data_IF_804154013216
#
_entry.id   IF_804154013216
#
_cell.length_a   1.000
_cell.length_b   1.000
_cell.length_c   1.000
_cell.angle_alpha   90.00
_cell.angle_beta   90.00
_cell.angle_gamma   90.00
#
_symmetry.space_group_name_H-M   'P 1'
#
loop_
_entity.id
_entity.type
_entity.pdbx_description
1 polymer ?
#
# COMPACT_ATOMS: atom_id res chain seq x y z
N UNK A 1 -4.20 -28.76 5.22
CA UNK A 1 -3.21 -28.67 6.64
C UNK A 1 -3.47 -27.07 6.72
N UNK A 2 -3.98 -26.19 7.30
CA UNK A 2 -4.75 -24.49 7.12
C UNK A 2 -4.10 -23.67 8.18
N UNK A 3 -2.77 -23.14 7.19
CA UNK A 3 -2.16 -21.98 7.77
C UNK A 3 -3.15 -21.30 8.79
N UNK A 4 -3.36 -21.45 9.65
CA UNK A 4 -4.31 -19.87 9.95
C UNK A 4 -3.75 -18.72 10.66
N UNK A 5 -2.91 -18.74 10.65
CA UNK A 5 -2.18 -17.26 11.19
C UNK A 5 -0.67 -16.87 10.69
N UNK A 6 -0.66 -15.92 10.09
CA UNK A 6 0.95 -15.01 10.03
C UNK A 6 1.28 -14.57 11.08
N UNK A 7 3.11 -15.00 11.56
CA UNK A 7 3.17 -14.93 12.53
C UNK A 7 3.98 -13.40 12.79
N UNK A 8 4.16 -12.59 13.85
CA UNK A 8 5.05 -11.04 13.73
C UNK A 8 6.01 -11.18 12.58
N UNK A 9 6.19 -10.42 12.09
CA UNK A 9 7.24 -10.28 10.92
C UNK A 9 7.73 -11.57 9.84
N UNK A 10 6.81 -12.03 10.07
CA UNK A 10 6.96 -13.59 9.11
C UNK A 10 7.32 -12.87 7.62
N UNK A 11 7.40 -11.91 7.02
CA UNK A 11 7.92 -11.45 5.36
C UNK A 11 8.35 -10.08 5.47
N UNK A 12 8.59 -10.04 7.33
CA UNK A 12 9.41 -8.39 7.41
C UNK A 12 10.79 -8.48 6.36
N UNK A 13 10.86 -6.87 5.98
CA UNK A 13 11.85 -6.44 4.52
C UNK A 13 12.05 -7.56 3.44
N UNK A 14 11.00 -8.84 3.11
CA UNK A 14 10.65 -9.56 2.44
C UNK A 14 11.07 -7.99 0.89
N UNK A 15 12.14 -7.47 0.30
CA UNK A 15 11.87 -6.33 -0.06
C UNK A 15 11.66 -6.41 -1.40
N UNK A 16 11.58 -7.96 -1.87
CA UNK A 16 11.52 -7.83 -3.77
C UNK A 16 10.59 -8.79 -3.66
N UNK A 17 9.55 -9.48 -2.76
CA UNK A 17 8.33 -9.94 -2.40
C UNK A 17 7.34 -9.44 -3.67
N UNK A 18 6.93 -9.43 -4.73
CA UNK A 18 6.24 -9.16 -5.30
C UNK A 18 4.70 -9.14 -5.09
N UNK A 19 4.35 -10.70 -4.97
CA UNK A 19 2.96 -11.32 -4.51
C UNK A 19 3.26 -12.30 -3.70
N UNK A 20 2.13 -12.76 -2.94
CA UNK A 20 1.70 -14.01 -2.21
C UNK A 20 0.76 -14.28 -2.17
N UNK A 21 0.36 -15.74 -1.91
CA UNK A 21 -1.00 -16.56 -2.13
C UNK A 21 -1.51 -16.71 -0.63
N UNK A 22 -2.50 -16.11 -0.09
CA UNK A 22 -2.83 -16.61 1.47
C UNK A 22 -3.96 -17.30 1.45
N UNK A 23 -3.48 -18.94 2.05
CA UNK A 23 -4.77 -19.55 2.20
C UNK A 23 -6.25 -19.12 3.01
N UNK A 24 -7.18 -19.67 2.55
CA UNK A 24 -8.82 -18.81 2.72
C UNK A 24 -9.16 -19.77 4.37
N UNK A 25 -7.86 -20.56 4.82
CA UNK A 25 -7.81 -20.55 6.20
C UNK A 25 -7.76 -19.28 7.26
N UNK A 26 -7.09 -18.52 7.32
CA UNK A 26 -6.27 -17.51 7.40
C UNK A 26 -7.30 -16.55 8.09
N UNK A 27 -6.89 -16.39 9.27
CA UNK A 27 -7.91 -15.52 10.57
C UNK A 27 -6.92 -14.37 11.05
N UNK A 28 -5.88 -14.57 11.27
CA UNK A 28 -5.13 -13.29 11.29
C UNK A 28 -3.83 -13.40 10.82
N UNK A 29 -3.51 -11.70 10.75
CA UNK A 29 -2.05 -11.22 9.86
C UNK A 29 -1.35 -10.66 11.39
N UNK A 30 -0.14 -10.97 11.77
CA UNK A 30 0.59 -10.71 12.77
C UNK A 30 1.11 -9.06 12.74
N UNK A 31 1.97 -8.99 14.24
CA UNK A 31 2.38 -7.32 14.29
C UNK A 31 3.79 -7.64 13.11
N UNK A 32 3.79 -6.21 11.95
CA UNK A 32 4.70 -5.97 11.14
C UNK A 32 5.43 -7.39 10.00
N UNK A 33 3.59 -8.25 9.79
CA UNK A 33 4.23 -9.38 9.35
C UNK A 33 4.45 -9.31 7.35
N UNK A 34 4.18 -8.46 6.82
CA UNK A 34 4.50 -8.02 5.83
C UNK A 34 5.22 -6.16 5.62
N UNK A 35 5.96 -5.65 6.49
CA UNK A 35 6.71 -4.72 7.05
C UNK A 35 6.99 -4.63 5.74
N UNK A 36 7.88 -3.25 5.11
CA UNK A 36 9.01 -3.01 4.02
C UNK A 36 9.15 -4.19 3.23
N UNK A 37 7.79 -4.86 2.80
CA UNK A 37 7.99 -5.32 1.42
C UNK A 37 7.40 -4.58 0.17
N UNK A 38 8.56 -3.68 -0.13
CA UNK A 38 9.05 -2.79 -0.60
C UNK A 38 8.28 -2.96 -2.35
N UNK A 39 8.10 -4.06 -2.58
CA UNK A 39 8.00 -4.15 -3.76
C UNK A 39 6.42 -5.29 -4.32
N UNK A 40 6.00 -5.56 -3.29
CA UNK A 40 4.44 -5.71 -3.15
C UNK A 40 3.74 -5.08 -3.31
N UNK A 41 2.82 -5.19 -4.68
CA UNK A 41 2.14 -4.37 -5.68
C UNK A 41 0.75 -4.72 -5.50
N UNK A 42 -0.06 -5.97 -5.33
CA UNK A 42 -1.10 -6.48 -4.72
C UNK A 42 -0.85 -7.49 -4.18
N UNK A 43 -2.41 -7.62 -3.04
CA UNK A 43 -2.28 -8.64 -2.32
C UNK A 43 -4.46 -9.49 -2.16
N UNK A 44 -4.55 -9.92 -1.83
CA UNK A 44 -5.69 -10.12 -1.97
C UNK A 44 -6.04 -10.98 -0.19
N UNK A 45 -6.24 -10.65 0.40
CA UNK A 45 -6.69 -10.89 2.27
C UNK A 45 -8.05 -11.56 2.03
N UNK A 46 -7.92 -12.87 2.60
CA UNK A 46 -8.95 -14.06 2.49
C UNK A 46 -10.37 -13.05 3.36
N UNK A 47 -11.30 -13.69 3.18
CA UNK A 47 -12.54 -12.98 3.95
C UNK A 47 -12.33 -13.65 5.37
N UNK A 48 -11.70 -15.07 5.48
CA UNK A 48 -11.63 -15.20 6.77
C UNK A 48 -10.84 -14.55 8.18
N UNK A 49 -10.10 -13.48 7.28
CA UNK A 49 -9.05 -12.87 8.15
C UNK A 49 -10.18 -11.52 9.16
N UNK A 50 -10.11 -11.72 10.43
CA UNK A 50 -10.52 -11.05 11.32
C UNK A 50 -10.12 -10.06 12.18
N UNK A 51 -8.08 -10.15 12.06
CA UNK A 51 -7.44 -9.48 12.60
C UNK A 51 -6.26 -8.95 11.35
N UNK A 52 -5.94 -7.73 11.81
CA UNK A 52 -4.64 -7.30 11.02
C UNK A 52 -3.84 -6.13 12.22
N UNK A 53 -2.61 -7.04 12.54
CA UNK A 53 -2.10 -6.35 13.59
C UNK A 53 -1.35 -5.27 13.22
N UNK A 54 -0.82 -4.66 14.12
CA UNK A 54 0.30 -3.31 14.43
C UNK A 54 0.91 -3.60 13.27
N UNK A 55 1.17 -2.23 11.92
CA UNK A 55 1.80 -2.38 11.51
C UNK A 55 2.43 -3.33 10.14
N UNK A 56 1.37 -4.43 9.89
CA UNK A 56 1.39 -5.29 9.11
C UNK A 56 1.92 -5.22 7.75
N UNK A 57 1.88 -4.29 7.58
CA UNK A 57 2.08 -3.43 6.04
C UNK A 57 2.50 -2.02 5.99
N UNK A 58 3.51 -1.90 7.30
CA UNK A 58 4.09 -0.37 7.02
C UNK A 58 5.01 -0.28 5.40
N UNK A 59 5.56 0.28 5.36
CA UNK A 59 5.97 0.67 4.17
C UNK A 59 5.68 -0.45 3.01
N UNK A 60 4.56 -1.19 2.34
CA UNK A 60 4.48 -1.75 1.30
C UNK A 60 4.58 -0.57 0.25
N UNK A 61 5.37 0.61 -0.14
CA UNK A 61 5.64 0.95 -0.64
C UNK A 61 5.10 1.14 -2.24
N UNK A 62 5.15 0.11 -3.05
CA UNK A 62 4.41 -0.27 -4.21
C UNK A 62 2.91 -0.97 -4.17
N UNK A 63 2.53 -0.90 -3.01
CA UNK A 63 0.67 -1.12 -2.90
C UNK A 63 -0.01 -0.30 -3.59
N UNK A 64 -0.56 -0.74 -4.62
CA UNK A 64 -1.20 0.63 -5.22
C UNK A 64 -3.19 0.29 -4.45
N UNK A 65 -3.59 -1.04 -4.61
CA UNK A 65 -4.92 -1.02 -3.88
C UNK A 65 -4.98 -2.54 -2.78
N UNK A 66 -5.48 -2.41 -1.89
CA UNK A 66 -5.66 -3.65 -1.18
C UNK A 66 -7.13 -3.67 -1.08
N UNK A 67 -7.46 -4.98 -0.85
CA UNK A 67 -8.88 -5.09 -0.46
C UNK A 67 -9.26 -5.75 1.06
N UNK A 68 -9.83 -5.15 1.80
CA UNK A 68 -10.04 -5.38 3.45
C UNK A 68 -11.32 -6.60 3.80
N UNK A 69 -10.90 -7.63 4.31
CA UNK A 69 -12.57 -8.58 3.98
C UNK A 69 -13.31 -7.75 4.83
N UNK A 70 -14.64 -8.17 4.64
CA UNK A 70 -15.72 -7.63 5.00
C UNK A 70 -16.10 -7.92 6.99
N UNK A 71 -15.15 -9.10 7.04
CA UNK A 71 -15.45 -9.71 8.56
C UNK A 71 -14.70 -9.18 9.41
N UNK A 72 -13.53 -8.16 8.88
CA UNK A 72 -12.37 -7.47 9.70
C UNK A 72 -12.92 -6.91 10.65
N UNK A 73 -12.40 -7.56 12.25
CA UNK A 73 -12.70 -6.85 13.40
C UNK A 73 -11.18 -5.80 14.02
N UNK A 74 -10.54 -6.25 13.43
CA UNK A 74 -9.68 -5.06 14.36
C UNK A 74 -8.47 -4.69 13.04
N UNK A 75 -8.17 -3.38 13.20
CA UNK A 75 -7.01 -2.86 12.44
C UNK A 75 -6.25 -1.90 12.90
N UNK A 76 -5.49 -2.18 12.94
CA UNK A 76 -4.28 -1.85 14.35
C UNK A 76 -3.71 -0.41 13.92
N UNK A 77 -3.15 0.40 14.47
CA UNK A 77 -2.10 1.21 14.24
C UNK A 77 -1.11 1.18 13.48
N UNK A 78 -0.85 2.14 12.44
CA UNK A 78 0.82 2.01 11.54
C UNK A 78 0.56 1.31 10.42
N UNK A 79 -0.91 0.20 10.40
CA UNK A 79 -1.32 -0.81 9.74
C UNK A 79 -0.58 -0.53 7.92
N UNK A 80 -0.78 0.62 7.53
CA UNK A 80 -0.58 0.80 6.35
C UNK A 80 0.51 2.37 5.91
N UNK A 81 0.94 2.81 7.08
CA UNK A 81 1.75 3.71 7.37
C UNK A 81 2.87 3.79 6.20
N UNK A 82 2.97 4.59 5.13
CA UNK A 82 4.25 4.73 4.13
C UNK A 82 3.94 3.45 3.10
N UNK A 83 2.58 3.34 2.78
CA UNK A 83 2.40 2.85 1.77
C UNK A 83 1.91 3.83 0.47
N UNK A 84 3.04 4.41 -0.15
CA UNK A 84 3.22 5.69 -0.80
C UNK A 84 2.77 5.57 -2.01
N UNK A 85 2.04 4.59 -2.84
CA UNK A 85 1.41 4.41 -3.76
C UNK A 85 0.02 4.02 -3.67
N UNK A 86 -0.23 3.96 -2.55
CA UNK A 86 -2.15 3.36 -2.06
C UNK A 86 -2.99 4.56 -2.83
N UNK A 87 -3.88 4.41 -3.67
CA UNK A 87 -4.65 5.15 -3.82
C UNK A 87 -6.50 5.48 -3.63
N UNK A 88 -6.60 4.55 -2.35
CA UNK A 88 -7.67 4.11 -2.72
C UNK A 88 -7.91 3.20 -1.02
N UNK A 89 -8.37 3.24 -0.40
CA UNK A 89 -9.27 2.44 0.79
C UNK A 89 -10.65 2.41 1.32
N UNK A 90 -10.87 0.99 1.30
CA UNK A 90 -12.38 0.95 1.71
C UNK A 90 -12.03 0.35 3.16
N UNK A 91 -12.28 0.48 4.27
CA UNK A 91 -12.68 0.27 5.99
C UNK A 91 -13.99 -0.60 6.04
N UNK A 92 -13.86 -1.75 6.30
CA UNK A 92 -15.85 -2.51 6.15
C UNK A 92 -16.17 -1.77 7.61
N UNK A 93 -17.21 -1.91 7.62
CA UNK A 93 -17.99 -2.09 8.81
C UNK A 93 -17.82 -2.86 9.73
N UNK A 94 -18.07 -2.47 11.17
CA UNK A 94 -17.57 -2.66 12.24
C UNK A 94 -16.63 -2.51 12.62
N UNK A 95 -15.58 -1.83 11.88
CA UNK A 95 -14.07 -1.01 12.66
C UNK A 95 -15.12 0.43 13.11
N UNK A 96 -14.93 0.54 14.38
CA UNK A 96 -14.96 1.32 15.32
C UNK A 96 -13.87 2.40 15.62
N UNK A 97 -12.84 2.19 15.30
CA UNK A 97 -11.78 3.25 15.23
C UNK A 97 -10.70 2.86 13.90
N UNK A 98 -10.42 4.25 13.65
CA UNK A 98 -9.02 4.25 12.75
C UNK A 98 -7.62 4.68 13.67
N UNK A 99 -6.80 3.86 13.49
CA UNK A 99 -5.52 3.60 14.51
C UNK A 99 -4.63 4.66 14.28
N UNK A 100 -3.65 4.92 15.49
CA UNK A 100 -2.48 5.91 15.01
C UNK A 100 -1.70 5.70 13.91
N UNK A 101 -1.29 7.11 13.03
CA UNK A 101 -1.21 6.79 11.88
C UNK A 101 -1.46 5.84 10.68
N UNK A 102 -2.51 5.26 10.81
CA UNK A 102 -2.57 4.07 9.90
C UNK A 102 -2.50 4.39 8.53
N UNK A 103 -2.14 5.41 8.28
CA UNK A 103 -2.35 6.21 6.48
C UNK A 103 -1.27 7.17 6.35
N UNK A 104 -0.23 7.03 7.66
CA UNK A 104 0.78 8.38 7.82
C UNK A 104 1.85 7.82 6.38
N UNK A 105 2.01 9.32 5.66
CA UNK A 105 2.79 8.92 4.41
C UNK A 105 2.04 8.16 3.51
N UNK A 106 0.61 8.10 3.49
CA UNK A 106 0.12 7.68 2.32
C UNK A 106 0.25 8.75 0.95
N UNK A 107 1.08 9.19 0.52
CA UNK A 107 0.86 9.96 -0.34
C UNK A 107 0.50 10.34 -1.45
N UNK A 108 -0.25 9.06 -2.56
CA UNK A 108 -1.32 8.83 -3.12
C UNK A 108 -2.33 8.67 -3.03
N UNK A 109 -2.63 8.86 -1.58
CA UNK A 109 -4.34 8.55 -1.47
C UNK A 109 -4.94 9.65 -1.23
N UNK A 110 -6.00 8.58 -2.71
CA UNK A 110 -6.57 10.33 -2.90
C UNK A 110 -8.29 10.08 -1.97
N UNK A 111 -8.62 9.07 -1.84
CA UNK A 111 -9.76 8.94 -1.38
C UNK A 111 -9.83 6.99 -0.27
N UNK A 112 -10.76 7.34 0.48
CA UNK A 112 -11.19 6.58 1.97
C UNK A 112 -12.60 6.23 1.82
N UNK A 113 -13.27 4.95 2.19
CA UNK A 113 -14.52 4.74 2.72
C UNK A 113 -14.41 4.64 4.08
N UNK A 114 -15.07 5.40 4.66
CA UNK A 114 -15.25 5.24 6.45
C UNK A 114 -16.82 4.50 6.97
N UNK A 115 -16.35 3.21 7.94
CA UNK A 115 -17.49 3.01 7.77
C UNK A 115 -18.45 3.75 8.90
N UNK A 116 -20.32 3.04 8.91
CA UNK A 116 -21.17 4.35 9.74
C UNK A 116 -20.93 3.90 11.22
N UNK A 117 -20.03 3.01 11.97
CA UNK A 117 -19.81 2.37 12.86
C UNK A 117 -18.71 2.93 13.77
N UNK A 118 -18.14 4.05 12.86
CA UNK A 118 -16.49 4.73 12.95
C UNK A 118 -16.94 5.31 14.39
N UNK A 119 -16.20 5.64 15.64
CA UNK A 119 -16.24 6.26 16.36
C UNK A 119 -15.35 6.93 16.97
N UNK A 120 -14.18 6.76 16.12
CA UNK A 120 -12.82 7.78 16.42
C UNK A 120 -12.17 7.85 15.53
N UNK A 121 -10.61 8.50 15.08
CA UNK A 121 -9.47 8.45 14.51
C UNK A 121 -8.56 9.02 15.23
N UNK A 122 -7.84 8.13 14.84
CA UNK A 122 -6.08 8.10 15.96
C UNK A 122 -5.57 9.62 15.45
N UNK A 123 -4.48 9.89 16.51
CA UNK A 123 -3.86 10.86 15.92
C UNK A 123 -2.69 10.43 14.60
N UNK A 124 -2.39 11.81 13.72
CA UNK A 124 -1.62 11.42 12.61
C UNK A 124 -1.78 10.57 11.24
N UNK A 125 -3.07 10.01 12.07
CA UNK A 125 -3.83 9.09 11.02
C UNK A 125 -3.64 9.23 9.30
N UNK A 126 -3.68 10.26 9.19
CA UNK A 126 -3.92 11.05 7.22
C UNK A 126 -2.42 12.08 7.68
N UNK A 127 -1.80 11.97 8.20
CA UNK A 127 -0.79 12.92 8.04
C UNK A 127 0.26 12.81 6.82
N UNK A 128 0.59 13.49 6.02
CA UNK A 128 1.09 13.61 4.70
C UNK A 128 0.13 12.85 3.76
N UNK A 129 -1.00 12.65 3.69
CA UNK A 129 -2.23 11.89 3.11
C UNK A 129 -2.80 13.50 2.16
N UNK A 130 -2.60 13.30 0.51
CA UNK A 130 -3.53 14.49 -0.28
C UNK A 130 -4.79 13.74 -0.42
N UNK A 131 -5.99 13.98 0.61
CA UNK A 131 -7.24 13.06 0.33
C UNK A 131 -8.14 14.26 -0.04
N UNK A 132 -8.47 13.67 -1.16
CA UNK A 132 -9.61 14.59 -1.53
C UNK A 132 -11.09 14.15 -1.48
N UNK A 133 -11.00 12.76 -1.27
CA UNK A 133 -12.77 12.41 -0.84
C UNK A 133 -13.05 11.18 0.56
N UNK A 134 -13.97 11.41 1.43
CA UNK A 134 -14.67 10.70 2.09
C UNK A 134 -15.95 10.57 1.90
N UNK A 135 -15.93 8.89 1.54
CA UNK A 135 -17.17 8.37 1.90
C UNK A 135 -17.59 8.01 3.01
N UNK A 136 -19.23 8.43 3.57
CA UNK A 136 -19.39 7.92 5.19
C UNK A 136 -20.91 8.04 4.05
N UNK A 137 -21.40 6.66 4.82
CA UNK A 137 -23.12 6.12 4.87
C UNK A 137 -23.48 6.22 5.62
N UNK A 138 -23.42 7.08 6.70
CA UNK A 138 -24.13 7.94 8.01
C UNK A 138 -24.40 9.35 6.75
N UNK A 139 -24.87 10.00 8.29
CA UNK A 139 -25.30 11.50 8.26
C UNK A 139 -24.24 12.54 8.46
N UNK A 140 -24.21 13.85 8.30
CA UNK A 140 -23.81 15.13 8.68
C UNK A 140 -23.16 15.10 9.88
N UNK A 141 -24.41 14.53 10.93
CA UNK A 141 -24.34 14.78 12.30
C UNK A 141 -23.60 13.64 13.12
N UNK A 142 -23.83 12.47 12.44
CA UNK A 142 -22.99 11.19 13.03
C UNK A 142 -21.70 11.81 12.66
N UNK A 143 -21.52 11.99 11.39
CA UNK A 143 -19.77 12.45 11.18
C UNK A 143 -19.34 13.73 12.10
N UNK A 144 -20.09 14.31 12.26
CA UNK A 144 -19.69 14.96 13.37
C UNK A 144 -19.39 14.79 15.13
N UNK A 145 -19.94 13.34 15.52
CA UNK A 145 -19.76 12.83 16.53
C UNK A 145 -18.76 11.65 16.58
N UNK A 146 -17.92 11.57 15.30
CA UNK A 146 -16.81 10.92 15.01
C UNK A 146 -15.48 11.71 16.21
N UNK A 147 -14.41 11.25 16.76
CA UNK A 147 -14.12 11.54 17.80
C UNK A 147 -13.00 11.67 16.68
N UNK A 148 -12.13 13.18 16.31
CA UNK A 148 -10.76 13.25 16.11
C UNK A 148 -9.83 13.49 16.83
N UNK A 149 -8.77 12.63 17.03
CA UNK A 149 -7.69 13.02 18.22
C UNK A 149 -7.02 14.61 18.10
N UNK A 150 -6.98 15.24 19.33
CA UNK A 150 -6.22 16.80 19.14
C UNK A 150 -4.99 16.47 18.41
N UNK A 151 -4.76 17.39 18.02
CA UNK A 151 -3.41 17.69 17.45
C UNK A 151 -2.64 17.56 16.28
N UNK A 152 -3.16 17.85 14.64
CA UNK A 152 -2.38 17.69 13.84
C UNK A 152 -2.65 15.97 13.03
N UNK A 153 -3.53 15.29 13.58
CA UNK A 153 -3.62 14.25 12.48
C UNK A 153 -4.92 13.89 11.58
N UNK A 154 -5.55 15.03 11.26
CA UNK A 154 -6.85 14.99 10.50
C UNK A 154 -6.59 16.29 9.43
N UNK A 155 -5.03 16.95 9.40
CA UNK A 155 -5.32 17.67 8.68
C UNK A 155 -5.83 17.08 6.88
N UNK A 156 -5.37 16.08 6.39
CA UNK A 156 -5.99 15.01 5.25
C UNK A 156 -7.48 15.34 5.35
N UNK A 157 -8.02 14.41 6.46
CA UNK A 157 -9.50 14.58 6.70
C UNK A 157 -10.49 16.52 6.22
N UNK A 158 -9.53 17.09 7.06
CA UNK A 158 -10.03 18.45 7.10
C UNK A 158 -10.70 18.77 5.79
N UNK A 159 -9.65 18.71 4.79
CA UNK A 159 -9.38 19.27 3.60
C UNK A 159 -10.27 18.55 2.58
N UNK A 160 -10.75 17.02 2.88
CA UNK A 160 -11.20 16.08 1.53
C UNK A 160 -13.05 16.44 2.20
N UNK A 161 -13.51 16.89 0.65
CA UNK A 161 -14.87 16.22 0.60
C UNK A 161 -15.51 15.25 1.45
N UNK A 162 -16.71 15.31 1.94
CA UNK A 162 -17.35 14.46 2.77
C UNK A 162 -18.37 14.43 1.94
N UNK A 163 -18.76 12.82 1.36
CA UNK A 163 -19.56 12.30 0.88
C UNK A 163 -20.68 11.24 1.58
N UNK A 164 -22.14 12.40 2.18
CA UNK A 164 -22.45 11.26 3.11
C UNK A 164 -23.94 10.38 2.90
N UNK A 165 -24.14 9.48 3.15
CA UNK A 165 -25.15 8.48 2.55
C UNK A 165 -24.48 7.27 1.58
N UNK A 166 -22.91 7.46 1.68
CA UNK A 166 -22.36 6.74 0.54
C UNK A 166 -21.14 5.97 1.56
N UNK A 167 -21.28 4.55 0.88
CA UNK A 167 -20.42 3.28 1.61
C UNK A 167 -19.69 3.21 1.47
N UNK A 168 -19.00 3.29 0.09
CA UNK A 168 -17.55 3.67 -0.87
C UNK A 168 -17.67 3.88 -2.34
N UNK A 169 -17.35 4.17 -2.77
CA UNK A 169 -16.45 4.60 -4.07
C UNK A 169 -16.93 3.22 -5.08
N UNK A 170 -18.04 3.51 -5.81
CA UNK A 170 -18.30 2.61 -6.42
C UNK A 170 -17.86 2.92 -8.11
N UNK A 171 -16.74 2.24 -8.63
CA UNK A 171 -15.63 2.49 -9.70
C UNK A 171 -16.35 1.35 -10.59
N UNK A 172 -16.56 1.47 -11.47
CA UNK A 172 -17.55 0.12 -12.48
C UNK A 172 -15.82 0.07 -13.83
N UNK A 173 -15.33 1.36 -13.61
CA UNK A 173 -14.21 1.04 -14.85
C UNK A 173 -12.95 1.30 -14.01
N UNK A 174 -12.73 0.70 -12.72
CA UNK A 174 -11.43 1.19 -12.20
C UNK A 174 -10.30 0.19 -12.49
N UNK A 175 -9.54 0.99 -13.09
CA UNK A 175 -8.06 0.35 -13.75
C UNK A 175 -7.01 0.52 -12.64
N UNK A 176 -6.81 -0.30 -12.36
CA UNK A 176 -5.22 0.25 -11.10
C UNK A 176 -3.88 -0.82 -11.74
N UNK A 177 -3.04 -0.34 -12.01
CA UNK A 177 -1.52 -1.17 -12.09
C UNK A 177 -0.50 -0.54 -11.25
N UNK A 178 0.30 -1.48 -10.44
CA UNK A 178 1.64 -1.06 -10.20
C UNK A 178 2.86 -1.24 -11.13
N UNK A 179 3.77 0.31 -10.97
CA UNK A 179 4.57 0.34 -11.63
C UNK A 179 5.93 -0.93 -11.74
N UNK A 180 6.33 -1.09 -12.44
CA UNK A 180 7.40 -2.18 -12.76
C UNK A 180 9.02 -1.77 -13.24
N UNK A 181 9.96 -2.21 -13.58
CA UNK A 181 11.50 -1.43 -13.08
C UNK A 181 11.52 -0.90 -14.42
N UNK A 182 10.68 -1.12 -15.41
CA UNK A 182 10.10 -0.69 -16.55
C UNK A 182 9.32 -0.27 -17.45
N UNK A 183 8.25 -0.18 -16.82
CA UNK A 183 7.05 0.83 -16.96
C UNK A 183 6.24 1.14 -16.01
N UNK A 184 5.69 2.55 -15.65
CA UNK A 184 4.76 3.53 -14.80
C UNK A 184 3.38 2.17 -14.73
N UNK A 185 3.15 2.62 -13.82
CA UNK A 185 1.84 2.52 -12.92
C UNK A 185 0.98 3.46 -12.99
N UNK A 186 -0.14 3.19 -13.28
CA UNK A 186 -1.06 4.14 -13.18
C UNK A 186 -2.54 3.36 -11.97
N UNK A 187 -3.37 4.49 -11.47
CA UNK A 187 -4.56 4.20 -11.12
C UNK A 187 -5.50 5.52 -11.86
N UNK A 188 -6.81 4.87 -12.43
CA UNK A 188 -8.27 5.68 -12.64
C UNK A 188 -9.38 4.99 -12.91
N UNK A 189 -10.75 5.89 -12.31
CA UNK A 189 -11.66 5.59 -12.22
C UNK A 189 -12.52 6.63 -11.67
N UNK A 190 -13.98 6.31 -12.19
CA UNK A 190 -14.69 7.34 -11.61
C UNK A 190 -15.79 6.97 -11.07
N UNK A 191 -16.39 7.29 -9.99
CA UNK A 191 -17.34 6.33 -9.34
C UNK A 191 -18.66 7.05 -9.69
N UNK A 192 -19.45 5.97 -10.54
CA UNK A 192 -20.70 5.83 -10.48
C UNK A 192 -22.01 6.76 -9.44
N UNK A 193 -21.72 6.78 -8.66
CA UNK A 193 -22.62 7.68 -7.33
C UNK A 193 -22.32 8.84 -7.44
N UNK A 194 -21.41 9.25 -7.17
CA UNK A 194 -21.03 10.61 -6.62
C UNK A 194 -19.83 11.41 -7.71
N UNK A 195 -19.81 11.11 -8.79
CA UNK A 195 -19.10 11.29 -9.55
C UNK A 195 -17.50 11.43 -9.20
N UNK A 196 -16.83 11.15 -8.26
CA UNK A 196 -15.34 11.55 -7.79
C UNK A 196 -14.73 10.91 -9.05
N UNK A 197 -13.42 11.50 -9.28
CA UNK A 197 -12.62 10.71 -10.68
C UNK A 197 -11.06 10.54 -9.29
N UNK A 198 -10.57 8.90 -9.59
CA UNK A 198 -9.66 8.59 -9.02
C UNK A 198 -8.78 8.86 -10.38
N UNK A 199 -7.67 9.78 -10.33
CA UNK A 199 -6.45 9.43 -11.42
C UNK A 199 -5.24 9.55 -10.57
N UNK A 200 -4.23 8.62 -10.92
CA UNK A 200 -2.96 8.55 -10.18
C UNK A 200 -2.07 8.08 -11.18
N UNK A 201 -0.98 8.20 -11.33
CA UNK A 201 0.25 7.94 -12.20
C UNK A 201 1.53 7.75 -11.64
N UNK A 202 2.46 6.97 -11.28
CA UNK A 202 3.57 6.26 -11.06
C UNK A 202 4.71 6.40 -12.18
N UNK A 203 5.52 6.83 -11.66
CA UNK A 203 7.56 6.35 -12.53
C UNK A 203 7.39 4.68 -12.46
N UNK A 204 7.98 4.67 -13.46
CA UNK A 204 9.00 3.25 -13.25
C UNK A 204 9.58 3.39 -12.36
N UNK A 205 9.71 1.82 -11.86
CA UNK A 205 10.95 1.81 -10.48
C UNK A 205 12.67 1.47 -10.93
N UNK A 206 12.45 1.65 -12.28
CA UNK A 206 14.01 1.37 -12.96
C UNK A 206 14.62 -0.12 -12.21
N UNK A 207 15.31 -0.74 -12.64
CA UNK A 207 16.49 -1.84 -12.17
C UNK A 207 16.79 -1.57 -10.94
N UNK A 208 16.93 -2.90 -9.91
CA UNK A 208 17.60 -2.75 -8.52
C UNK A 208 18.62 -3.88 -9.10
N UNK A 209 19.79 -3.32 -9.25
CA UNK A 209 21.11 -4.34 -9.72
C UNK A 209 21.47 -5.38 -8.41
N UNK A 210 22.04 -6.53 -8.98
CA UNK A 210 22.75 -6.68 -7.64
C UNK A 210 24.05 -6.12 -8.14
N UNK A 211 25.03 -7.26 -7.19
CA UNK A 211 26.66 -6.83 -7.04
C UNK A 211 27.09 -7.22 -8.52
N UNK A 212 26.59 -8.17 -9.43
CA UNK A 212 27.06 -8.93 -10.66
C UNK A 212 28.43 -9.40 -10.72
N UNK A 213 28.50 -10.62 -11.56
CA UNK A 213 29.40 -11.31 -11.98
C UNK A 213 30.23 -11.04 -12.93
N UNK A 214 31.65 -10.75 -12.70
CA UNK A 214 32.96 -10.54 -13.81
C UNK A 214 32.44 -11.60 -14.55
N UNK A 215 32.13 -11.39 -16.19
CA UNK A 215 32.37 -12.17 -16.91
C UNK A 215 33.68 -12.04 -17.51
N UNK A 216 34.38 -11.23 -17.86
CA UNK A 216 35.90 -10.43 -18.48
C UNK A 216 36.35 -9.80 -17.55
N UNK A 217 37.43 -10.21 -17.11
CA UNK A 217 38.31 -8.97 -16.55
C UNK A 217 38.85 -7.85 -17.38
N UNK A 218 38.62 -6.35 -16.81
CA UNK A 218 39.77 -5.60 -17.55
C UNK A 218 41.53 -6.26 -17.78
N UNK A 219 42.11 -5.87 -19.05
CA UNK A 219 43.24 -6.13 -18.74
C UNK A 219 44.08 -5.12 -20.27
N UNK A 220 45.20 -4.68 -19.94
CA UNK A 220 45.68 -4.14 -20.60
C UNK A 220 44.81 -2.82 -21.25
N UNK A 221 44.32 -2.66 -22.44
CA UNK A 221 44.23 -2.07 -22.93
C UNK A 221 42.62 -2.28 -23.31
N UNK A 222 41.92 -3.16 -23.15
CA UNK A 222 40.53 -4.17 -23.20
C UNK A 222 40.22 -3.87 -21.91
N UNK A 223 38.83 -3.46 -22.06
CA UNK A 223 37.67 -3.18 -20.93
C UNK A 223 37.37 -4.38 -19.94
N UNK A 224 37.21 -4.81 -19.27
CA UNK A 224 35.85 -6.01 -18.75
C UNK A 224 34.43 -5.95 -19.19
N UNK A 225 34.02 -7.04 -19.20
CA UNK A 225 32.20 -7.45 -18.83
C UNK A 225 31.88 -7.58 -17.17
N UNK A 226 30.82 -7.24 -16.66
CA UNK A 226 30.19 -7.43 -15.64
C UNK A 226 28.86 -7.49 -15.98
N UNK A 227 28.04 -8.85 -15.72
CA UNK A 227 26.77 -8.98 -15.57
C UNK A 227 26.12 -9.17 -14.35
N UNK A 228 25.00 -8.46 -14.43
CA UNK A 228 24.19 -8.04 -13.17
C UNK A 228 22.84 -8.87 -13.84
N UNK A 229 22.14 -9.18 -12.57
CA UNK A 229 20.77 -9.50 -12.56
C UNK A 229 19.66 -8.63 -11.66
N UNK A 230 18.44 -7.87 -12.28
CA UNK A 230 17.93 -6.89 -11.23
C UNK A 230 17.58 -8.01 -10.16
N UNK A 231 17.54 -7.34 -8.98
CA UNK A 231 17.01 -8.20 -7.94
C UNK A 231 15.10 -8.34 -7.57
N UNK A 232 14.85 -7.18 -8.33
CA UNK A 232 13.34 -7.28 -8.51
C UNK A 232 12.65 -7.67 -9.56
N UNK A 233 12.94 -8.34 -10.59
CA UNK A 233 11.80 -8.78 -12.24
C UNK A 233 13.19 -9.69 -12.39
N UNK A 234 14.29 -9.95 -12.22
CA UNK A 234 15.51 -11.24 -12.92
C UNK A 234 15.96 -10.80 -14.14
N UNK A 235 15.36 -9.20 -14.98
CA UNK A 235 15.86 -9.12 -15.85
C UNK A 235 17.84 -8.98 -15.68
N UNK A 236 18.73 -9.14 -16.94
CA UNK A 236 20.03 -9.21 -17.26
C UNK A 236 20.42 -8.12 -17.10
N UNK A 237 21.43 -7.04 -16.92
CA UNK A 237 21.76 -6.34 -17.48
C UNK A 237 23.85 -6.29 -17.96
N UNK A 238 24.22 -5.25 -18.23
CA UNK A 238 25.71 -5.44 -18.61
C UNK A 238 26.41 -4.46 -18.09
N UNK A 239 27.69 -4.46 -17.53
CA UNK A 239 27.84 -2.72 -17.35
C UNK A 239 29.49 -3.15 -17.87
N UNK A 240 30.16 -2.47 -18.80
CA UNK A 240 31.08 -2.07 -19.19
C UNK A 240 32.27 -1.91 -18.34
N UNK A 241 33.39 -2.85 -18.02
CA UNK A 241 34.51 -2.00 -17.47
C UNK A 241 35.30 -1.78 -17.83
N UNK A 242 36.08 -0.49 -17.46
CA UNK A 242 37.10 0.27 -18.12
C UNK A 242 38.17 -0.06 -17.80
N UNK A 243 39.37 -0.11 -19.09
CA UNK A 243 40.29 -0.64 -19.09
C UNK A 243 41.30 -0.33 -18.06
N UNK A 244 42.22 -1.27 -17.34
CA UNK A 244 43.03 -0.75 -16.46
C UNK A 244 44.55 0.00 -17.00
N UNK A 245 44.46 1.54 -17.08
CA UNK A 245 45.24 2.42 -17.13
C UNK A 245 46.29 2.23 -16.47
N UNK A 246 47.55 1.95 -16.89
CA UNK A 246 48.73 1.62 -15.69
C UNK A 246 49.55 2.97 -15.94
#
# INVERSE_FOLDING_TARGET
>A
SGVTTIGAGAFHRCAYLTSVELPDTLTAIGVGAFSECKSLSALTIPEGVTTIQRGAFTNCSNLVTLRLPAGLQTLADYTFAGCSKLVMMNIPEGITSVGECLFNWCTSLQTVSLPASLQSVGAVAFDGVPLQAVCYPGTAEQWQAVKLAENQGSKGLANAKVYYGHADHSFADLTASAPTCTDGGAAHGTCSVCGFVLDASFKALDHDWDEGEVLAKPSGIRGGVKQHTCLRCGAPGVEFLMPEIL
#
